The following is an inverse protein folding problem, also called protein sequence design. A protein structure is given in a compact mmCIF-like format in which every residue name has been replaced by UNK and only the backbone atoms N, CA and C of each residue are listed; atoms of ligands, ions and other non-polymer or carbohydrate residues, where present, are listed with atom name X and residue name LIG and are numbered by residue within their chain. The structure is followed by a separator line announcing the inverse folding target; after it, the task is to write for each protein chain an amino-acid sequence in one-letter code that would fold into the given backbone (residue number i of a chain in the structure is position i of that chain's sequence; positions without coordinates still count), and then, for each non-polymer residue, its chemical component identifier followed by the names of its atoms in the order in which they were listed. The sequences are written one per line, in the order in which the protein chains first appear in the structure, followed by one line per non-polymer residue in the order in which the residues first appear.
data_IF_256052653418
#
_entry.id   IF_256052653418
#
_cell.length_a   1.000
_cell.length_b   1.000
_cell.length_c   1.000
_cell.angle_alpha   90.00
_cell.angle_beta   90.00
_cell.angle_gamma   90.00
#
_symmetry.space_group_name_H-M   'P 1'
#
loop_
_entity.id
_entity.type
_entity.pdbx_description
1 polymer ?
#
# COMPACT_ATOMS: atom_id res chain seq x y z
N UNK A 1 25.52 -10.03 -14.36
CA UNK A 1 24.54 -8.82 -13.55
C UNK A 1 25.08 -9.19 -12.12
N UNK A 2 26.11 -8.29 -11.40
CA UNK A 2 26.68 -8.59 -10.07
C UNK A 2 25.50 -8.32 -9.49
N UNK A 3 24.48 -8.61 -8.21
CA UNK A 3 23.51 -8.40 -7.32
C UNK A 3 24.42 -7.53 -6.97
N UNK A 4 23.81 -5.98 -6.79
CA UNK A 4 24.36 -5.31 -5.78
C UNK A 4 23.64 -5.69 -4.24
N UNK A 5 24.92 -5.91 -3.39
CA UNK A 5 24.54 -6.78 -1.72
C UNK A 5 23.20 -5.42 -1.17
N UNK A 6 22.28 -5.54 -0.51
CA UNK A 6 20.99 -5.35 -0.05
C UNK A 6 21.72 -3.59 0.54
N UNK A 7 23.13 -4.15 1.28
CA UNK A 7 24.03 -2.96 1.86
C UNK A 7 24.12 -1.56 0.84
N UNK A 8 24.49 -1.84 -0.09
CA UNK A 8 24.86 -1.24 -1.09
C UNK A 8 23.47 -0.58 -1.72
N UNK A 9 22.22 -0.93 -1.90
CA UNK A 9 20.94 -0.25 -1.82
C UNK A 9 20.70 0.32 -1.15
N UNK A 10 20.66 0.62 0.33
CA UNK A 10 20.17 0.89 2.02
C UNK A 10 21.10 2.42 1.79
N UNK A 11 22.41 2.52 1.31
CA UNK A 11 23.60 3.14 1.41
C UNK A 11 22.76 4.31 0.49
N UNK A 12 22.14 4.25 -0.25
CA UNK A 12 22.50 5.07 -1.37
C UNK A 12 20.69 6.34 -1.47
N UNK A 13 20.11 5.33 -0.56
CA UNK A 13 18.57 5.78 -0.42
C UNK A 13 18.06 6.16 0.75
N UNK A 14 17.38 7.88 0.90
CA UNK A 14 16.87 8.78 2.12
C UNK A 14 15.78 7.67 2.83
N UNK A 15 16.24 7.31 4.00
CA UNK A 15 15.63 6.40 4.94
C UNK A 15 14.59 7.66 5.81
N UNK A 16 13.22 7.86 6.18
CA UNK A 16 13.08 8.54 6.76
C UNK A 16 12.06 7.63 7.73
N UNK A 17 12.37 7.82 9.33
CA UNK A 17 11.02 6.86 10.40
C UNK A 17 9.89 7.25 10.45
N UNK A 18 8.87 6.84 10.28
CA UNK A 18 7.46 7.67 10.46
C UNK A 18 7.51 8.22 11.72
N UNK A 19 7.86 8.00 12.70
CA UNK A 19 7.72 8.91 14.20
C UNK A 19 8.64 9.34 14.95
N UNK A 20 9.06 10.17 15.37
CA UNK A 20 9.44 10.86 16.02
C UNK A 20 10.27 10.10 16.71
N UNK A 21 9.53 9.39 18.09
CA UNK A 21 9.93 8.61 19.13
C UNK A 21 9.41 7.10 18.68
N UNK A 22 9.24 6.57 19.53
CA UNK A 22 8.46 5.21 19.66
C UNK A 22 6.70 5.04 19.02
N UNK A 23 6.81 4.21 18.05
CA UNK A 23 5.30 4.34 17.05
C UNK A 23 4.36 4.38 18.48
N UNK A 24 2.92 4.49 18.10
CA UNK A 24 1.77 4.83 18.64
C UNK A 24 1.47 3.44 19.52
N UNK A 25 0.62 3.55 20.84
CA UNK A 25 0.60 2.07 21.51
C UNK A 25 1.94 1.09 21.98
N UNK A 26 3.14 1.69 21.33
CA UNK A 26 4.29 0.84 22.05
C UNK A 26 4.29 -0.99 21.96
N UNK A 27 5.02 -1.85 22.64
CA UNK A 27 5.62 -3.34 21.49
C UNK A 27 5.74 -3.51 20.81
N UNK A 28 5.69 -4.20 19.88
CA UNK A 28 6.48 -4.77 18.97
C UNK A 28 7.63 -5.88 19.06
N UNK A 29 8.15 -6.35 17.65
CA UNK A 29 9.25 -7.08 17.80
C UNK A 29 10.83 -6.53 18.58
N UNK A 30 11.67 -7.02 18.84
CA UNK A 30 12.96 -6.93 18.85
C UNK A 30 13.95 -7.36 17.97
N UNK A 31 15.08 -6.90 18.22
CA UNK A 31 16.31 -7.67 17.19
C UNK A 31 16.39 -6.25 15.29
N UNK A 32 16.99 -7.54 14.90
CA UNK A 32 16.68 -6.69 13.65
C UNK A 32 16.17 -7.16 12.70
N UNK A 33 15.82 -6.40 11.25
CA UNK A 33 15.13 -6.37 10.59
C UNK A 33 15.56 -7.70 9.57
N UNK A 34 14.42 -8.34 9.91
CA UNK A 34 14.46 -9.77 8.70
C UNK A 34 14.21 -10.19 7.45
N UNK A 35 15.07 -10.05 6.40
CA UNK A 35 15.05 -10.15 4.75
C UNK A 35 14.91 -11.27 4.52
N UNK A 36 13.73 -11.94 4.28
CA UNK A 36 14.55 -13.31 3.11
C UNK A 36 14.74 -13.33 1.73
N UNK A 37 15.52 -14.28 1.32
CA UNK A 37 15.89 -14.79 0.52
C UNK A 37 15.22 -13.82 -0.84
N UNK A 38 13.84 -14.01 -1.12
CA UNK A 38 13.21 -13.28 -2.13
C UNK A 38 12.69 -11.68 -1.78
N UNK A 39 13.44 -11.41 -1.04
CA UNK A 39 13.57 -9.50 -0.68
C UNK A 39 12.10 -9.21 0.20
N UNK A 40 11.57 -10.55 0.88
CA UNK A 40 10.25 -9.97 2.04
C UNK A 40 10.85 -9.50 3.05
N UNK A 41 10.36 -8.64 3.89
CA UNK A 41 10.60 -8.10 4.93
C UNK A 41 9.83 -8.54 6.22
N UNK A 42 10.40 -8.61 7.18
CA UNK A 42 9.81 -8.81 8.47
C UNK A 42 10.20 -8.49 9.73
N UNK A 43 10.12 -8.74 11.01
CA UNK A 43 10.54 -8.28 12.13
C UNK A 43 10.65 -6.53 12.20
N UNK A 44 9.50 -5.86 11.47
CA UNK A 44 9.41 -4.13 11.15
C UNK A 44 9.65 -3.36 12.76
N UNK A 45 10.89 -3.31 13.21
CA UNK A 45 10.67 -2.64 14.22
C UNK A 45 10.89 -1.04 14.75
N UNK A 46 11.09 -0.83 13.19
CA UNK A 46 11.47 0.53 12.67
C UNK A 46 10.16 0.61 11.49
N UNK A 47 9.17 1.53 12.09
CA UNK A 47 8.46 1.57 10.73
C UNK A 47 8.99 3.02 10.06
N UNK A 48 9.07 3.00 8.51
CA UNK A 48 9.70 4.21 7.86
C UNK A 48 9.18 3.84 6.51
N UNK A 49 9.90 4.89 5.94
CA UNK A 49 9.54 5.19 4.39
C UNK A 49 10.99 5.85 3.80
N UNK A 50 11.27 4.65 2.25
CA UNK A 50 12.65 4.92 1.81
C UNK A 50 11.82 5.74 0.59
N UNK A 51 12.96 6.85 0.62
CA UNK A 51 12.98 7.78 -1.21
C UNK A 51 13.52 7.64 -1.99
N UNK A 52 13.35 7.42 -3.29
CA UNK A 52 13.91 7.18 -4.20
C UNK A 52 13.60 8.30 -5.23
N UNK A 53 14.72 9.04 -5.36
CA UNK A 53 14.37 10.25 -6.29
C UNK A 53 14.15 9.95 -7.48
N UNK A 54 13.97 10.35 -8.84
CA UNK A 54 14.30 10.13 -10.09
C UNK A 54 15.35 11.23 -10.79
N UNK A 55 15.96 10.77 -11.89
CA UNK A 55 17.13 11.39 -12.66
C UNK A 55 16.56 12.71 -12.80
N UNK A 56 15.50 12.77 -13.77
CA UNK A 56 14.51 13.97 -13.79
C UNK A 56 13.15 13.62 -13.34
N UNK A 57 13.14 14.53 -11.92
CA UNK A 57 11.57 14.82 -11.17
C UNK A 57 10.48 15.54 -12.11
N UNK A 58 9.49 15.00 -11.88
CA UNK A 58 8.88 15.74 -12.54
C UNK A 58 7.59 16.50 -10.94
N UNK A 59 7.96 16.42 -10.15
CA UNK A 59 7.46 17.52 -9.13
C UNK A 59 6.11 16.41 -8.74
N UNK A 60 6.01 15.54 -8.49
CA UNK A 60 4.98 14.57 -8.34
C UNK A 60 5.58 12.94 -7.77
N UNK A 61 5.26 12.76 -6.57
CA UNK A 61 5.61 11.45 -5.96
C UNK A 61 4.11 10.52 -5.53
N UNK A 62 4.61 9.18 -5.64
CA UNK A 62 4.14 7.77 -5.15
C UNK A 62 4.68 7.19 -4.12
N UNK A 63 3.73 7.35 -2.88
CA UNK A 63 3.51 6.38 -1.94
C UNK A 63 3.30 4.76 -2.28
N UNK A 64 4.47 3.76 -2.30
CA UNK A 64 4.04 2.46 -2.61
C UNK A 64 4.35 1.86 -1.12
N UNK A 65 3.29 0.96 -0.92
CA UNK A 65 2.65 -0.38 -0.18
C UNK A 65 3.11 -1.61 -0.76
N UNK A 66 3.64 -2.18 -0.30
CA UNK A 66 3.79 -3.90 -0.94
C UNK A 66 2.75 -5.02 0.22
N UNK A 67 2.59 -5.64 -0.98
CA UNK A 67 1.53 -6.65 -0.40
C UNK A 67 2.63 -7.37 0.83
N UNK A 68 1.92 -8.70 0.84
CA UNK A 68 2.48 -10.16 2.14
C UNK A 68 1.20 -9.94 2.79
N UNK A 69 0.37 -9.91 2.88
CA UNK A 69 -1.08 -10.29 3.81
C UNK A 69 -1.24 -9.56 5.51
N UNK A 70 -0.10 -8.93 5.41
CA UNK A 70 0.00 -8.26 6.96
C UNK A 70 1.18 -8.96 7.63
N UNK A 71 1.71 -10.21 7.09
CA UNK A 71 2.56 -10.95 7.66
C UNK A 71 3.97 -10.99 7.08
N UNK A 72 4.45 -9.84 6.03
CA UNK A 72 5.47 -9.64 5.76
C UNK A 72 5.21 -8.21 4.51
N UNK A 73 6.38 -8.02 4.30
CA UNK A 73 6.07 -7.39 3.05
C UNK A 73 7.04 -7.55 2.02
N UNK A 74 6.60 -7.58 0.81
CA UNK A 74 6.94 -7.77 -0.62
C UNK A 74 7.92 -6.72 -1.28
N UNK A 75 9.45 -6.51 -0.31
CA UNK A 75 9.95 -5.28 -1.04
C UNK A 75 10.62 -5.60 -2.47
N UNK A 76 10.96 -6.59 -2.48
CA UNK A 76 11.67 -7.12 -3.16
C UNK A 76 10.94 -7.35 -4.78
N UNK A 77 9.52 -7.50 -4.34
CA UNK A 77 8.69 -7.42 -6.00
C UNK A 77 7.71 -6.45 -6.03
N UNK A 78 7.34 -5.94 -5.23
CA UNK A 78 6.46 -4.83 -5.13
C UNK A 78 6.90 -3.45 -4.75
N UNK A 79 7.89 -3.52 -3.94
CA UNK A 79 8.75 -2.13 -3.69
C UNK A 79 9.66 -1.40 -4.59
N UNK A 80 10.70 -1.89 -4.14
CA UNK A 80 11.98 -1.54 -5.03
C UNK A 80 12.07 -1.58 -6.46
N UNK A 81 11.10 -2.14 -7.35
CA UNK A 81 11.49 -2.63 -8.43
C UNK A 81 10.28 -1.52 -9.10
N UNK A 82 9.17 -1.81 -8.42
CA UNK A 82 8.37 -0.54 -8.65
C UNK A 82 8.75 0.86 -8.12
N UNK A 83 8.82 0.94 -7.25
CA UNK A 83 10.11 2.24 -7.03
C UNK A 83 10.97 2.97 -8.24
N UNK A 84 11.85 2.31 -8.68
CA UNK A 84 12.42 2.22 -9.83
C UNK A 84 12.08 2.48 -11.29
N UNK A 85 10.70 1.58 -11.48
CA UNK A 85 10.04 1.98 -12.47
C UNK A 85 9.54 3.23 -12.24
N UNK A 86 8.93 3.82 -11.58
CA UNK A 86 8.66 5.33 -11.38
C UNK A 86 9.39 6.50 -11.24
N UNK A 87 10.76 5.87 -11.16
CA UNK A 87 12.00 6.99 -11.01
C UNK A 87 11.95 7.00 -12.61
N UNK A 88 12.00 6.17 -13.73
CA UNK A 88 12.08 6.21 -14.91
C UNK A 88 11.11 7.03 -15.74
N UNK A 89 9.36 7.33 -15.08
CA UNK A 89 8.68 7.53 -15.86
C UNK A 89 8.69 9.19 -14.36
N UNK A 90 9.78 9.74 -13.94
CA UNK A 90 10.20 11.00 -13.52
C UNK A 90 9.12 11.41 -11.86
N UNK A 91 8.59 9.82 -11.27
CA UNK A 91 8.05 10.12 -10.39
C UNK A 91 9.02 9.71 -8.95
N UNK A 92 9.19 11.39 -8.19
CA UNK A 92 9.85 10.29 -6.60
C UNK A 92 9.08 9.24 -6.06
N UNK A 93 9.78 8.45 -5.72
CA UNK A 93 8.65 7.37 -5.30
C UNK A 93 9.41 6.61 -3.46
N UNK A 94 8.28 6.82 -2.49
CA UNK A 94 8.27 6.35 -1.65
C UNK A 94 7.87 4.87 -1.30
N UNK A 95 8.60 4.04 -0.45
CA UNK A 95 8.48 3.00 -0.32
C UNK A 95 8.19 2.57 1.46
N UNK A 96 6.87 2.30 1.58
CA UNK A 96 6.35 2.22 3.14
C UNK A 96 6.78 1.18 3.61
N UNK A 97 7.73 1.19 4.99
CA UNK A 97 7.73 -0.62 5.37
C UNK A 97 7.23 -0.04 6.99
N UNK A 98 5.68 -1.01 7.01
CA UNK A 98 4.89 -0.57 8.13
C UNK A 98 5.02 -1.93 8.93
N UNK A 99 4.17 -1.36 9.66
CA UNK A 99 4.44 -2.60 11.43
C UNK A 99 3.49 -3.78 10.97
N UNK A 100 3.86 -4.64 11.19
CA UNK A 100 3.03 -5.91 11.02
C UNK A 100 2.08 -5.94 12.46
N UNK A 101 0.60 -6.50 12.17
CA UNK A 101 -0.45 -6.87 13.15
C UNK A 101 0.11 -7.94 14.35
N UNK A 102 0.66 -8.80 13.56
CA UNK A 102 1.35 -10.20 14.41
C UNK A 102 2.44 -10.10 15.09
N UNK A 103 3.48 -8.92 14.99
CA UNK A 103 4.30 -8.63 15.49
C UNK A 103 4.41 -7.85 16.99
N UNK A 104 3.39 -8.56 17.82
CA UNK A 104 3.55 -8.07 19.09
C UNK A 104 3.26 -6.54 19.84
N UNK A 105 2.47 -5.60 18.63
CA UNK A 105 2.21 -4.30 19.26
C UNK A 105 1.30 -4.23 19.80
N UNK A 106 1.12 -3.51 20.57
CA UNK A 106 -0.12 -3.11 22.22
C UNK A 106 -1.35 -2.86 20.97
N UNK A 107 -0.79 -1.52 19.78
CA UNK A 107 -2.32 -1.32 19.47
C UNK A 107 -2.84 -2.41 18.13
N UNK A 108 -2.00 -3.82 18.22
CA UNK A 108 -2.38 -4.61 17.07
C UNK A 108 -2.94 -4.36 16.03
N UNK A 109 -4.21 -4.88 15.83
CA UNK A 109 -4.12 -4.76 13.86
C UNK A 109 -4.44 -3.13 13.38
N UNK A 110 -4.09 -2.23 14.20
CA UNK A 110 -4.41 -1.14 13.96
C UNK A 110 -3.14 -0.40 13.76
N UNK A 111 -1.97 -1.18 13.87
CA UNK A 111 -0.47 -0.35 13.46
C UNK A 111 -0.71 -0.20 12.15
N UNK A 112 -0.65 -0.89 11.17
CA UNK A 112 -0.45 -0.79 9.68
C UNK A 112 -1.43 0.34 9.33
N UNK A 113 -2.58 0.44 9.68
CA UNK A 113 -3.72 1.34 9.49
C UNK A 113 -2.99 3.16 9.90
N UNK A 114 -2.27 2.87 11.11
CA UNK A 114 -1.91 4.03 11.92
C UNK A 114 -0.22 4.60 11.09
N UNK A 115 0.12 3.65 10.78
CA UNK A 115 1.38 3.92 9.81
C UNK A 115 1.17 4.47 8.38
N UNK A 116 0.28 3.88 7.86
CA UNK A 116 0.06 4.90 6.26
C UNK A 116 -0.89 5.99 6.41
N UNK A 117 -1.28 6.51 7.92
CA UNK A 117 -1.85 7.55 7.57
C UNK A 117 -0.87 8.29 7.87
N UNK A 118 0.48 8.08 8.98
CA UNK A 118 1.32 8.81 9.16
C UNK A 118 2.45 8.87 7.75
N UNK A 119 2.43 8.02 7.37
CA UNK A 119 3.49 8.16 5.76
C UNK A 119 2.54 8.89 4.87
N UNK A 120 1.59 9.15 4.94
CA UNK A 120 1.03 10.23 3.70
C UNK A 120 1.39 11.43 4.12
N UNK A 121 0.74 11.88 5.55
CA UNK A 121 1.64 12.94 6.07
C UNK A 121 2.61 13.48 6.32
N UNK A 122 3.54 12.19 5.84
CA UNK A 122 4.99 12.70 6.37
C UNK A 122 5.61 13.12 4.92
N UNK A 123 4.65 12.31 4.03
CA UNK A 123 5.28 12.25 2.33
C UNK A 123 4.29 13.84 2.05
N UNK A 124 3.53 14.18 2.44
CA UNK A 124 2.96 15.58 1.99
C UNK A 124 3.58 16.54 2.93
N UNK A 125 3.83 16.33 3.81
CA UNK A 125 5.27 17.38 4.42
C UNK A 125 6.58 18.08 3.25
N UNK A 126 6.57 16.96 2.52
CA UNK A 126 7.48 17.08 1.69
C UNK A 126 7.51 17.45 0.34
N UNK A 127 6.16 17.03 -0.35
CA UNK A 127 5.46 17.08 -1.76
C UNK A 127 4.52 17.56 -1.81
N UNK A 128 4.36 18.04 -2.57
CA UNK A 128 2.58 19.06 -3.33
C UNK A 128 1.81 17.64 -3.46
N UNK A 129 2.11 17.19 -4.37
CA UNK A 129 1.40 15.92 -5.38
C UNK A 129 1.86 14.67 -4.71
N UNK A 130 0.79 14.08 -3.81
CA UNK A 130 0.81 12.45 -3.55
C UNK A 130 -0.06 11.77 -4.21
N UNK A 131 0.55 10.85 -4.20
CA UNK A 131 -0.73 9.04 -5.26
C UNK A 131 -0.02 8.24 -4.36
N UNK A 132 -0.97 7.61 -4.19
CA UNK A 132 -0.77 5.62 -3.49
C UNK A 132 -1.05 4.71 -4.48
N UNK A 133 -0.12 3.96 -3.94
CA UNK A 133 0.13 2.71 -5.00
C UNK A 133 0.53 1.42 -4.16
N UNK A 134 -0.74 0.37 -4.27
CA UNK A 134 -0.51 -0.64 -2.93
C UNK A 134 -0.97 -1.93 -3.66
N UNK A 135 -0.20 -3.12 -3.24
CA UNK A 135 -0.40 -4.25 -4.12
C UNK A 135 -1.04 -5.21 -2.67
N UNK A 136 -2.17 -5.89 -3.03
CA UNK A 136 -2.33 -6.82 -2.04
C UNK A 136 -3.04 -5.90 -0.67
N UNK A 137 -2.48 -6.89 0.36
CA UNK A 137 -2.66 -6.07 1.66
C UNK A 137 -2.28 -4.87 1.30
N UNK A 138 -1.23 -4.34 0.80
CA UNK A 138 -0.70 -3.32 0.69
C UNK A 138 -1.94 -2.15 0.03
N UNK A 139 -2.55 -2.77 -1.13
CA UNK A 139 -3.55 -1.91 -1.37
C UNK A 139 -5.11 -2.04 -0.50
N UNK A 140 -5.16 -2.90 0.31
CA UNK A 140 -6.07 -2.66 1.34
C UNK A 140 -5.96 -1.51 1.97
N UNK A 141 -4.87 -1.77 2.99
CA UNK A 141 -4.24 -0.59 3.36
C UNK A 141 -4.53 1.07 2.93
N UNK A 142 -3.17 1.01 2.02
CA UNK A 142 -3.70 2.53 1.03
C UNK A 142 -5.24 2.72 0.79
N UNK A 143 -5.98 1.85 0.10
CA UNK A 143 -7.36 1.68 -0.45
C UNK A 143 -8.02 2.34 1.23
N UNK A 144 -7.82 1.76 2.12
CA UNK A 144 -8.27 2.55 3.96
C UNK A 144 -8.09 3.60 4.08
N UNK A 145 -7.08 3.73 3.70
CA UNK A 145 -6.59 5.34 4.44
C UNK A 145 -6.71 6.23 3.28
N UNK A 146 -7.20 6.19 2.22
CA UNK A 146 -7.63 6.96 1.42
C UNK A 146 -8.96 7.04 1.38
N UNK A 147 -9.63 5.97 2.21
CA UNK A 147 -11.27 6.10 2.45
C UNK A 147 -11.44 7.13 3.64
N UNK A 148 -10.37 6.96 4.58
CA UNK A 148 -10.52 7.48 5.95
C UNK A 148 -9.97 8.81 6.44
N UNK A 149 -9.26 9.80 5.81
CA UNK A 149 -8.38 10.58 5.54
C UNK A 149 -8.79 11.47 7.13
N UNK A 150 -10.18 11.63 7.62
CA UNK A 150 -10.54 12.15 8.69
C UNK A 150 -10.56 11.54 10.47
N UNK A 151 -9.86 9.90 10.27
CA UNK A 151 -10.21 9.07 11.26
C UNK A 151 -9.10 9.31 11.82
N UNK A 152 -9.29 9.39 13.32
CA UNK A 152 -7.83 9.69 14.18
C UNK A 152 -8.08 8.42 14.49
N UNK A 153 -6.62 7.68 13.98
CA UNK A 153 -6.23 6.28 14.37
C UNK A 153 -5.23 6.26 15.26
N UNK A 154 -5.06 7.42 15.57
CA UNK A 154 -3.76 7.81 16.81
C UNK A 154 -3.83 9.21 17.68
N UNK A 155 -3.52 9.50 18.59
CA UNK A 155 -2.89 10.82 19.14
C UNK A 155 -2.01 11.51 18.42
N UNK A 156 -1.99 12.70 18.17
CA UNK A 156 -1.28 13.57 17.02
C UNK A 156 0.23 13.74 18.24
N UNK A 157 1.19 13.65 17.39
CA UNK A 157 2.86 13.47 17.93
C UNK A 157 3.93 14.54 18.17
N UNK A 158 3.38 15.01 16.51
CA UNK A 158 4.24 16.70 16.53
C UNK A 158 3.33 17.36 15.09
N UNK A 159 4.34 18.11 14.54
CA UNK A 159 2.99 19.19 13.50
C UNK A 159 2.69 18.50 12.12
N UNK A 160 3.65 17.00 11.87
CA UNK A 160 3.26 16.67 10.49
C UNK A 160 1.46 15.71 10.80
N UNK A 161 1.12 15.54 11.94
CA UNK A 161 0.28 15.05 12.16
C UNK A 161 -0.83 16.34 12.36
N UNK A 162 -0.94 17.52 12.01
CA UNK A 162 -1.85 18.47 11.94
C UNK A 162 -2.11 18.35 10.40
N UNK A 163 -1.46 17.66 9.60
CA UNK A 163 -1.59 17.71 7.99
C UNK A 163 -3.03 16.15 8.08
N UNK A 164 -3.40 17.00 6.79
CA UNK A 164 -4.79 15.71 6.92
C UNK A 164 -4.09 14.62 5.76
N UNK A 165 -4.07 13.21 6.20
CA UNK A 165 -3.84 12.52 5.19
C UNK A 165 -4.61 12.62 3.64
N UNK A 166 -4.66 13.10 3.18
CA UNK A 166 -5.78 12.72 1.93
C UNK A 166 -3.86 12.96 0.49
N UNK A 167 -5.01 11.93 -0.16
CA UNK A 167 -4.45 11.87 -1.40
C UNK A 167 -4.87 12.14 -2.73
N UNK A 168 -3.76 12.80 -3.60
CA UNK A 168 -4.55 12.88 -5.12
C UNK A 168 -5.15 11.81 -5.94
N UNK A 169 -4.05 10.56 -6.40
CA UNK A 169 -5.05 9.60 -6.81
C UNK A 169 -4.76 8.53 -6.01
N UNK A 170 -5.35 7.33 -6.23
CA UNK A 170 -5.34 5.74 -5.34
C UNK A 170 -5.31 4.58 -7.20
N UNK A 171 -3.97 4.09 -7.14
CA UNK A 171 -3.62 2.79 -7.70
C UNK A 171 -3.68 1.42 -6.99
N UNK A 172 -4.33 0.31 -6.65
CA UNK A 172 -4.34 -0.76 -6.51
C UNK A 172 -4.88 -1.69 -6.83
N UNK A 173 -3.64 -2.87 -7.01
CA UNK A 173 -2.67 -3.62 -7.85
C UNK A 173 -3.45 -4.96 -7.10
N UNK A 174 -4.20 -5.83 -7.60
CA UNK A 174 -5.05 -7.06 -7.26
C UNK A 174 -4.99 -6.73 -5.35
N UNK A 175 -6.19 -5.88 -4.92
CA UNK A 175 -5.94 -5.21 -3.54
C UNK A 175 -7.32 -6.21 -3.04
N UNK A 176 -6.94 -6.71 -1.86
CA UNK A 176 -7.98 -7.18 -0.86
C UNK A 176 -8.59 -6.00 -0.47
N UNK A 177 -9.94 -6.10 -0.73
CA UNK A 177 -10.79 -4.76 -0.55
C UNK A 177 -11.82 -4.79 0.69
N UNK A 178 -12.56 -6.29 0.60
CA UNK A 178 -13.60 -6.63 1.83
C UNK A 178 -13.12 -7.78 2.44
N UNK A 179 -13.45 -7.80 3.82
CA UNK A 179 -13.07 -8.73 4.23
C UNK A 179 -14.07 -9.54 4.67
N UNK A 180 -15.74 -9.12 4.39
CA UNK A 180 -16.59 -9.63 4.99
C UNK A 180 -16.87 -11.23 3.67
N UNK A 181 -17.95 -12.04 4.48
CA UNK A 181 -17.77 -13.03 3.80
C UNK A 181 -18.81 -13.05 2.15
N UNK A 182 -18.46 -13.72 1.66
CA UNK A 182 -17.66 -15.12 1.39
C UNK A 182 -15.87 -14.97 0.95
N UNK A 183 -15.55 -13.93 0.73
CA UNK A 183 -14.27 -13.44 0.69
C UNK A 183 -13.44 -13.57 1.86
N UNK A 184 -13.34 -14.34 2.56
CA UNK A 184 -12.61 -14.21 4.20
C UNK A 184 -11.37 -15.04 4.12
N UNK A 185 -11.00 -16.06 3.29
CA UNK A 185 -9.56 -16.64 3.83
C UNK A 185 -8.63 -15.95 2.78
N UNK A 186 -8.28 -14.77 2.85
CA UNK A 186 -6.83 -14.27 2.92
C UNK A 186 -6.25 -14.26 3.75
N UNK A 187 -4.86 -14.08 3.76
CA UNK A 187 -4.02 -13.92 5.23
C UNK A 187 -4.20 -12.72 5.36
N UNK A 188 -4.44 -11.19 4.89
CA UNK A 188 -5.08 -10.42 5.31
C UNK A 188 -5.76 -10.47 6.13
N UNK A 189 -7.29 -10.96 5.88
CA UNK A 189 -8.34 -10.95 6.94
C UNK A 189 -7.94 -11.74 8.45
N UNK A 190 -6.74 -13.13 8.05
CA UNK A 190 -6.63 -13.96 9.29
C UNK A 190 -5.77 -12.74 10.00
N UNK A 191 -5.19 -12.03 9.32
CA UNK A 191 -3.79 -11.12 10.40
C UNK A 191 -4.91 -9.80 10.99
N UNK A 192 -5.89 -9.37 9.92
CA UNK A 192 -6.52 -8.27 10.67
C UNK A 192 -7.50 -8.80 12.24
N UNK A 193 -8.55 -9.98 11.41
CA UNK A 193 -9.48 -10.10 12.66
C UNK A 193 -9.67 -11.57 12.92
N UNK A 194 -8.53 -12.53 12.39
CA UNK A 194 -8.70 -13.66 13.28
C UNK A 194 -9.64 -14.34 12.83
N UNK A 195 -9.59 -15.69 13.35
CA UNK A 195 -10.21 -16.93 12.80
C UNK A 195 -11.68 -16.62 13.15
N UNK A 196 -12.30 -16.05 14.03
CA UNK A 196 -13.10 -16.12 14.34
C UNK A 196 -14.38 -14.58 15.12
N UNK A 197 -14.28 -13.71 13.40
CA UNK A 197 -14.51 -12.24 13.96
C UNK A 197 -16.25 -11.93 13.81
N UNK A 198 -16.42 -10.99 14.58
CA UNK A 198 -17.83 -10.56 14.03
C UNK A 198 -18.05 -10.35 12.78
N UNK A 199 -19.38 -10.13 12.58
CA UNK A 199 -19.30 -8.99 11.10
C UNK A 199 -19.63 -7.56 11.15
N UNK A 200 -19.73 -7.29 12.31
CA UNK A 200 -19.03 -5.92 12.67
C UNK A 200 -17.44 -5.28 12.46
N UNK A 201 -16.51 -6.56 12.90
CA UNK A 201 -15.37 -6.20 13.04
C UNK A 201 -14.91 -6.66 11.34
N UNK A 202 -14.93 -7.18 10.52
CA UNK A 202 -14.94 -7.64 9.49
C UNK A 202 -15.80 -6.37 8.18
N UNK A 203 -16.71 -5.71 8.70
CA UNK A 203 -17.06 -4.53 7.85
C UNK A 203 -16.45 -3.37 8.31
N UNK A 204 -15.63 -3.33 9.36
CA UNK A 204 -15.02 -2.44 10.05
C UNK A 204 -13.91 -2.02 9.40
N UNK A 205 -13.20 -3.50 8.43
CA UNK A 205 -11.90 -3.50 7.96
C UNK A 205 -12.30 -3.58 6.49
N UNK A 206 -13.26 -3.39 6.09
CA UNK A 206 -14.01 -3.35 4.41
C UNK A 206 -13.62 -1.80 3.72
N UNK A 207 -12.77 -1.73 2.88
CA UNK A 207 -12.48 -0.36 2.29
C UNK A 207 -13.93 -0.14 1.68
N UNK A 208 -14.57 -1.06 1.02
CA UNK A 208 -15.79 -0.40 0.18
C UNK A 208 -16.89 0.32 1.34
N UNK A 209 -16.73 0.56 2.72
CA UNK A 209 -17.97 0.45 3.50
C UNK A 209 -17.34 2.38 3.80
N UNK A 210 -16.26 2.25 3.56
CA UNK A 210 -16.07 4.17 4.22
C UNK A 210 -15.47 4.61 3.03
N UNK A 211 -16.19 4.47 1.26
CA UNK A 211 -15.99 4.98 0.10
C UNK A 211 -17.15 6.22 -0.06
N UNK A 212 -16.80 7.40 -0.42
CA UNK A 212 -18.11 8.28 -0.21
C UNK A 212 -16.89 9.33 -1.50
N UNK A 213 -17.86 9.93 -2.35
CA UNK A 213 -17.88 10.77 -3.18
C UNK A 213 -16.29 11.72 -3.19
N UNK A 214 -16.07 12.00 -1.85
CA UNK A 214 -14.81 12.49 -1.20
C UNK A 214 -13.21 11.90 -1.96
N UNK A 215 -13.73 10.47 -2.42
CA UNK A 215 -12.67 9.27 -2.62
C UNK A 215 -11.81 9.75 -3.40
N UNK A 216 -10.41 9.78 -3.39
CA UNK A 216 -9.47 10.00 -4.58
C UNK A 216 -9.81 9.05 -5.95
N UNK A 217 -9.49 9.85 -7.11
CA UNK A 217 -9.75 9.43 -8.35
C UNK A 217 -8.73 7.70 -8.24
N UNK A 218 -9.79 6.56 -8.47
CA UNK A 218 -8.76 5.10 -8.60
C UNK A 218 -8.42 4.44 -10.07
N UNK A 219 -7.39 3.83 -9.87
CA UNK A 219 -7.30 2.71 -10.55
C UNK A 219 -7.08 1.54 -10.08
N UNK A 220 -7.61 0.36 -10.92
CA UNK A 220 -7.19 -0.68 -10.48
C UNK A 220 -6.86 -1.42 -12.09
N UNK A 221 -5.51 -2.81 -11.31
CA UNK A 221 -5.49 -4.03 -12.23
C UNK A 221 -5.65 -5.25 -11.35
N UNK A 222 -6.51 -5.84 -12.27
CA UNK A 222 -6.75 -7.34 -11.70
C UNK A 222 -6.56 -8.49 -12.97
N UNK A 223 -6.45 -9.52 -12.09
CA UNK A 223 -6.25 -10.75 -13.05
C UNK A 223 -7.56 -11.78 -12.78
N UNK A 224 -8.18 -12.33 -13.68
CA UNK A 224 -8.97 -12.90 -13.49
C UNK A 224 -9.06 -14.68 -13.13
N UNK A 225 -7.48 -14.78 -12.92
CA UNK A 225 -7.31 -15.89 -12.40
C UNK A 225 -6.73 -15.77 -11.09
N UNK A 226 -6.89 -14.96 -10.41
CA UNK A 226 -6.33 -14.43 -9.07
C UNK A 226 -7.39 -15.32 -8.06
N UNK A 227 -6.56 -16.20 -7.71
CA UNK A 227 -6.97 -17.50 -6.33
C UNK A 227 -6.72 -17.36 -4.78
N UNK A 228 -6.18 -15.84 -4.67
CA UNK A 228 -5.39 -15.27 -3.41
C UNK A 228 -6.47 -14.62 -3.37
N UNK A 229 -6.44 -13.17 -3.74
CA UNK A 229 -7.28 -12.28 -3.43
C UNK A 229 -8.40 -12.42 -4.34
N UNK A 230 -9.52 -12.80 -4.52
CA UNK A 230 -10.81 -12.78 -5.46
C UNK A 230 -10.35 -12.09 -6.03
N UNK A 231 -11.25 -12.12 -7.63
CA UNK A 231 -10.75 -10.68 -8.59
C UNK A 231 -11.88 -9.66 -8.02
N UNK A 232 -13.08 -10.40 -7.41
CA UNK A 232 -14.29 -9.50 -7.11
C UNK A 232 -14.37 -8.81 -6.41
N UNK A 233 -13.22 -8.86 -4.98
CA UNK A 233 -12.80 -7.75 -5.01
C UNK A 233 -12.46 -6.25 -5.49
N UNK A 234 -11.95 -6.60 -6.48
CA UNK A 234 -11.57 -5.12 -7.21
C UNK A 234 -13.02 -4.80 -7.76
N UNK A 235 -13.69 -6.02 -8.47
CA UNK A 235 -15.36 -5.58 -8.85
C UNK A 235 -16.01 -4.67 -8.25
N UNK A 236 -16.06 -5.06 -6.68
CA UNK A 236 -16.72 -4.71 -5.34
C UNK A 236 -16.41 -2.98 -5.35
N UNK A 237 -14.85 -2.52 -5.54
CA UNK A 237 -14.26 -1.64 -5.05
C UNK A 237 -14.82 -0.74 -6.22
N UNK A 238 -14.67 -1.10 -7.36
CA UNK A 238 -14.87 -0.55 -8.72
C UNK A 238 -16.56 0.25 -8.87
N UNK A 239 -16.96 -0.79 -8.58
CA UNK A 239 -18.66 -0.52 -8.16
C UNK A 239 -19.12 0.73 -7.30
N UNK A 240 -18.78 0.40 -6.19
CA UNK A 240 -18.93 1.07 -5.12
C UNK A 240 -17.99 2.76 -5.32
N UNK A 241 -17.35 2.82 -5.91
CA UNK A 241 -16.51 4.04 -6.64
C UNK A 241 -17.39 4.89 -7.37
N UNK A 242 -17.99 3.86 -8.51
CA UNK A 242 -18.83 4.38 -9.62
C UNK A 242 -20.52 5.33 -8.88
N UNK A 243 -20.60 4.52 -7.85
CA UNK A 243 -21.83 4.46 -7.19
C UNK A 243 -21.83 5.98 -6.57
N UNK A 244 -20.50 6.20 -5.93
CA UNK A 244 -20.18 7.55 -5.21
C UNK A 244 -20.24 8.77 -6.13
N UNK A 245 -20.06 8.17 -7.23
CA UNK A 245 -19.53 9.07 -8.34
C UNK A 245 -17.85 9.82 -8.43
N UNK A 246 -17.31 8.56 -7.96
CA UNK A 246 -15.49 8.51 -8.07
C UNK A 246 -15.46 8.40 -9.50
N UNK A 247 -14.08 9.02 -10.10
CA UNK A 247 -13.66 8.56 -11.30
C UNK A 247 -12.58 7.12 -10.96
N UNK A 248 -13.32 5.97 -11.72
CA UNK A 248 -12.69 4.96 -11.51
C UNK A 248 -12.20 4.14 -13.10
N UNK A 249 -10.90 3.60 -13.09
CA UNK A 249 -10.35 2.91 -14.17
C UNK A 249 -10.04 1.49 -13.60
N UNK A 250 -10.43 0.18 -14.61
CA UNK A 250 -9.90 -0.75 -14.23
C UNK A 250 -9.22 -1.68 -15.29
N UNK A 251 -8.29 -2.13 -14.94
CA UNK A 251 -7.33 -2.88 -15.74
C UNK A 251 -8.09 -4.05 -15.63
N UNK A 252 -8.48 -5.54 -16.42
CA UNK A 252 -8.52 -6.61 -16.28
C UNK A 252 -7.91 -7.68 -16.87
N UNK A 253 -6.75 -8.42 -16.09
CA UNK A 253 -5.92 -9.19 -16.79
C UNK A 253 -6.55 -10.66 -17.07
N UNK A 254 -6.12 -10.98 -18.34
CA UNK A 254 -6.69 -12.30 -18.54
C UNK A 254 -5.97 -13.18 -17.58
N UNK A 255 -4.59 -13.63 -17.29
CA UNK A 255 -3.55 -14.38 -17.00
C UNK A 255 -2.86 -13.60 -16.28
N UNK A 256 -2.72 -14.07 -14.96
CA UNK A 256 -1.47 -13.54 -13.80
C UNK A 256 -1.62 -14.13 -12.56
N UNK A 257 -2.66 -14.50 -12.20
CA UNK A 257 -2.79 -14.95 -10.69
C UNK A 257 -2.35 -13.86 -9.62
N UNK A 258 -1.87 -13.75 -8.47
CA UNK A 258 -1.60 -13.16 -7.53
C UNK A 258 0.05 -12.63 -7.59
N UNK A 259 0.26 -11.39 -7.01
CA UNK A 259 1.76 -11.11 -6.73
C UNK A 259 2.70 -10.86 -7.80
N UNK A 260 2.39 -10.27 -9.52
CA UNK A 260 2.67 -10.54 -10.20
C UNK A 260 4.06 -9.19 -10.26
N UNK A 261 3.68 -8.13 -9.39
CA UNK A 261 4.25 -6.95 -9.40
C UNK A 261 4.28 -6.29 -10.78
N UNK A 262 5.08 -6.27 -11.23
CA UNK A 262 5.06 -5.16 -12.60
C UNK A 262 4.94 -6.14 -13.88
N UNK A 263 4.59 -7.25 -13.57
CA UNK A 263 4.67 -8.53 -14.42
C UNK A 263 6.19 -9.37 -15.34
N UNK A 264 6.41 -10.28 -16.12
CA UNK A 264 6.91 -10.65 -16.98
C UNK A 264 6.56 -9.84 -18.87
N UNK A 265 7.67 -9.81 -18.65
CA UNK A 265 7.84 -8.90 -20.44
C UNK A 265 6.72 -10.18 -21.40
N UNK A 266 5.83 -9.87 -22.15
CA UNK A 266 5.13 -10.83 -22.96
C UNK A 266 4.31 -11.57 -22.13
N UNK A 267 4.10 -11.02 -21.21
CA UNK A 267 2.67 -12.00 -20.89
C UNK A 267 1.64 -10.90 -20.27
N UNK A 268 0.24 -11.13 -20.55
CA UNK A 268 -0.68 -10.23 -19.92
C UNK A 268 -0.85 -9.38 -18.60
N UNK A 269 -0.17 -9.86 -17.75
CA UNK A 269 0.32 -8.86 -16.31
C UNK A 269 1.01 -7.82 -16.55
N UNK A 270 1.62 -7.91 -17.72
CA UNK A 270 3.08 -6.89 -18.02
C UNK A 270 2.16 -5.73 -18.61
N UNK A 271 0.77 -5.38 -18.96
CA UNK A 271 0.46 -4.48 -19.59
C UNK A 271 -0.12 -3.23 -18.45
N UNK A 272 0.10 -3.60 -17.75
CA UNK A 272 -1.11 -2.89 -16.19
C UNK A 272 -0.20 -1.18 -16.05
N UNK A 273 0.99 -1.83 -16.35
CA UNK A 273 2.07 -0.75 -15.38
C UNK A 273 2.04 0.45 -16.87
N UNK A 274 2.01 0.47 -18.07
CA UNK A 274 1.58 1.59 -18.85
C UNK A 274 0.39 2.23 -19.05
N UNK A 275 -0.44 1.64 -18.87
CA UNK A 275 -1.73 2.18 -18.73
C UNK A 275 -2.00 2.44 -17.19
N UNK A 276 -1.31 1.93 -16.42
CA UNK A 276 -1.24 3.28 -14.97
C UNK A 276 -0.47 4.54 -15.13
N UNK A 277 0.63 4.63 -15.72
CA UNK A 277 1.36 5.62 -16.13
C UNK A 277 1.06 6.85 -16.92
N UNK A 278 -0.19 6.25 -17.82
CA UNK A 278 -0.61 6.97 -18.97
C UNK A 278 -1.86 7.51 -18.12
N UNK A 279 -2.68 6.61 -17.27
CA UNK A 279 -3.73 6.81 -16.41
C UNK A 279 -2.77 8.35 -14.98
N UNK A 280 -2.06 8.01 -14.82
CA UNK A 280 -1.53 8.76 -13.58
C UNK A 280 -0.92 10.51 -14.02
N UNK A 281 -0.06 10.34 -15.24
CA UNK A 281 -0.22 11.67 -16.30
C UNK A 281 -0.75 12.52 -16.43
N UNK A 282 -2.16 12.01 -16.52
CA UNK A 282 -3.30 13.20 -16.52
C UNK A 282 -3.89 13.17 -15.03
N UNK A 283 -3.30 13.24 -14.13
CA UNK A 283 -4.06 13.30 -12.26
C UNK A 283 -2.66 14.64 -12.15
N UNK A 284 -3.37 15.38 -11.98
CA UNK A 284 -3.12 16.95 -11.02
C UNK A 284 -2.22 16.90 -9.41
#
# INVERSE_FOLDING_TARGET
MLAMSTDKLFARQDFFPLWPDEPPGGGGPTGALRISANGSWSNIVSPGIQRFVPENPNGKAVLIAAGGGYRWIGMGREGWPVARWLNSKGYTAYVLSYRLPGEHWQDGNRVAFQDAQRAIRLVRSMENNVHLLGFSAGGHMLGLAAARPDYASYAPQDAIDQIIPKADSVGLIYPVITLEPPYTHTNTHLSLVGNHPSPAEEANWSVQNYVTRAYPPLFLAQAEDDHTSDPENSVIMHDTCRKAGVSVQMIRISQGGHGFGLGKAGTPAAIWDEAYAVWLAARN
#
